data_IF_027221332879
#
_entry.id   IF_027221332879
#
_cell.length_a   1.000
_cell.length_b   1.000
_cell.length_c   1.000
_cell.angle_alpha   90.00
_cell.angle_beta   90.00
_cell.angle_gamma   90.00
#
_symmetry.space_group_name_H-M   'P 1'
#
loop_
_entity.id
_entity.type
_entity.pdbx_description
1 polymer ?
#
# COMPACT_ATOMS: atom_id res chain seq x y z
N UNK A 1 2.24 12.93 4.60
CA UNK A 1 2.74 12.13 3.27
C UNK A 1 3.83 11.69 3.30
N UNK A 2 4.27 10.09 3.20
CA UNK A 2 5.16 9.44 3.26
C UNK A 2 5.92 9.20 1.53
N UNK A 3 6.76 9.04 1.32
CA UNK A 3 6.96 8.28 -0.44
C UNK A 3 7.90 6.93 0.31
N UNK A 4 7.58 6.19 -0.42
CA UNK A 4 8.57 4.78 -0.20
C UNK A 4 8.81 4.13 -1.59
N UNK A 5 10.25 3.45 -1.71
CA UNK A 5 11.04 2.96 -2.81
C UNK A 5 10.22 1.70 -2.75
N UNK A 6 9.93 1.26 -4.33
CA UNK A 6 9.09 0.26 -4.19
C UNK A 6 9.59 -0.80 -5.51
N UNK A 7 9.31 -1.92 -5.96
CA UNK A 7 9.36 -2.96 -6.77
C UNK A 7 8.41 -3.47 -7.13
N UNK A 8 7.84 -3.68 -8.70
CA UNK A 8 6.81 -4.58 -8.64
C UNK A 8 7.57 -6.28 -9.34
N UNK A 9 6.65 -7.23 -8.37
CA UNK A 9 7.09 -8.19 -8.28
C UNK A 9 7.31 -8.88 -9.36
N UNK A 10 5.95 -8.60 -9.72
CA UNK A 10 5.83 -9.25 -11.51
C UNK A 10 6.23 -8.81 -12.84
N UNK A 11 7.09 -7.19 -12.24
CA UNK A 11 7.84 -7.30 -13.82
C UNK A 11 9.19 -6.55 -13.11
N UNK A 12 9.80 -6.33 -11.80
CA UNK A 12 10.57 -5.85 -11.96
C UNK A 12 10.92 -4.63 -11.85
N UNK A 13 9.91 -3.63 -11.87
CA UNK A 13 10.27 -2.33 -12.19
C UNK A 13 10.10 -1.53 -11.25
N UNK A 14 10.96 -0.28 -10.97
CA UNK A 14 10.80 0.59 -9.90
C UNK A 14 9.60 0.96 -10.29
N UNK A 15 9.18 1.16 -8.51
CA UNK A 15 7.46 1.66 -8.48
C UNK A 15 8.01 2.92 -7.36
N UNK A 16 7.03 3.76 -6.73
CA UNK A 16 7.02 4.50 -5.37
C UNK A 16 5.97 3.58 -4.93
N UNK A 17 5.64 4.03 -3.59
CA UNK A 17 4.55 3.63 -2.75
C UNK A 17 4.51 5.51 -2.00
N UNK A 18 2.97 5.98 -2.07
CA UNK A 18 2.60 7.09 -1.81
C UNK A 18 1.84 6.69 -0.21
N UNK A 19 1.97 7.31 0.55
CA UNK A 19 1.12 6.84 1.81
C UNK A 19 0.61 8.07 2.55
N UNK A 20 -0.48 8.22 2.73
CA UNK A 20 -1.17 9.40 3.05
C UNK A 20 -2.19 9.81 3.79
N UNK A 21 -2.61 10.30 4.89
CA UNK A 21 -4.01 10.34 5.64
C UNK A 21 -5.17 10.66 4.84
N UNK A 22 -6.62 10.07 4.51
CA UNK A 22 -7.50 10.67 4.21
C UNK A 22 -8.63 10.39 5.05
N UNK A 23 -9.73 11.42 4.90
CA UNK A 23 -11.12 11.18 5.82
C UNK A 23 -11.73 10.03 6.13
N UNK A 24 -11.01 8.82 5.09
CA UNK A 24 -11.93 7.59 5.37
C UNK A 24 -10.62 6.15 6.06
N UNK A 25 -9.21 6.95 6.17
CA UNK A 25 -8.43 6.22 6.48
C UNK A 25 -7.17 6.51 6.10
N UNK A 26 -6.11 5.69 5.29
CA UNK A 26 -5.25 5.63 5.00
C UNK A 26 -5.49 5.37 3.01
N UNK A 27 -5.19 6.33 2.17
CA UNK A 27 -4.39 6.42 1.07
C UNK A 27 -3.30 5.53 0.81
N UNK A 28 -3.28 4.55 0.13
CA UNK A 28 -2.01 4.03 -0.54
C UNK A 28 -2.14 4.22 -2.04
N UNK A 29 -1.00 4.80 -2.76
CA UNK A 29 -0.99 5.11 -3.72
C UNK A 29 0.39 4.77 -4.57
N UNK A 30 0.51 3.83 -5.52
CA UNK A 30 0.87 3.28 -6.48
C UNK A 30 2.00 4.24 -7.63
N UNK A 31 2.73 4.69 -7.90
CA UNK A 31 3.64 4.90 -9.12
C UNK A 31 4.39 4.54 -10.03
N UNK A 32 4.49 4.76 -10.99
CA UNK A 32 5.72 4.65 -11.64
C UNK A 32 7.22 5.13 -10.74
N UNK A 33 7.92 4.56 -11.01
CA UNK A 33 9.06 5.12 -9.98
C UNK A 33 9.76 5.77 -10.77
N UNK A 34 9.72 6.04 -12.46
CA UNK A 34 10.96 7.57 -13.32
C UNK A 34 9.89 8.28 -13.31
N UNK A 35 8.65 7.61 -13.65
CA UNK A 35 7.98 9.31 -14.24
C UNK A 35 7.11 10.28 -13.18
N UNK A 36 7.33 8.82 -11.84
CA UNK A 36 6.32 9.91 -10.88
C UNK A 36 4.26 9.94 -11.04
N UNK A 37 4.52 8.93 -12.11
CA UNK A 37 2.90 9.26 -12.82
C UNK A 37 2.09 8.15 -11.62
N UNK A 38 1.19 8.13 -11.50
CA UNK A 38 0.09 7.63 -10.31
C UNK A 38 -0.40 6.49 -11.37
N UNK A 39 -0.05 5.09 -11.20
CA UNK A 39 -1.18 4.08 -11.50
C UNK A 39 -1.89 3.81 -10.89
N UNK A 40 -2.08 3.57 -9.37
CA UNK A 40 -3.57 3.11 -9.20
C UNK A 40 -3.41 3.95 -7.61
N UNK A 41 -4.31 3.93 -6.55
CA UNK A 41 -4.37 4.36 -5.75
C UNK A 41 -6.10 3.54 -5.05
N UNK A 42 -6.16 3.61 -3.66
CA UNK A 42 -7.00 2.77 -2.93
C UNK A 42 -7.40 3.66 -1.13
N UNK A 43 -8.39 4.12 -0.74
CA UNK A 43 -8.09 4.60 0.31
C UNK A 43 -9.01 3.61 1.01
N UNK A 44 -8.03 2.90 2.23
CA UNK A 44 -8.08 1.67 3.28
C UNK A 44 -8.20 2.44 4.43
N UNK A 45 -9.42 1.30 5.32
CA UNK A 45 -9.66 1.66 6.54
C UNK A 45 -8.32 1.35 7.03
N UNK A 46 -7.58 2.63 8.24
CA UNK A 46 -6.81 2.81 8.63
C UNK A 46 -5.93 1.10 9.60
N UNK A 47 -7.04 1.06 10.90
CA UNK A 47 -7.43 0.04 11.45
C UNK A 47 -7.29 -1.23 11.13
N UNK A 48 -7.85 -1.83 9.73
CA UNK A 48 -7.32 -2.88 9.28
C UNK A 48 -5.93 -2.90 8.53
N UNK A 49 -5.49 -1.62 7.71
CA UNK A 49 -4.34 -1.93 7.64
C UNK A 49 -3.24 -1.91 8.29
N UNK A 50 -2.99 -1.72 9.69
CA UNK A 50 -2.28 -1.91 10.32
C UNK A 50 -2.20 -3.17 11.12
N UNK A 51 -3.96 -3.76 11.67
CA UNK A 51 -3.93 -5.65 11.80
C UNK A 51 -3.39 -6.25 11.40
N UNK A 52 -3.47 -5.96 9.81
CA UNK A 52 -2.60 -6.76 9.13
C UNK A 52 -1.11 -6.75 9.02
N UNK A 53 -0.72 -5.80 9.33
CA UNK A 53 0.66 -5.50 9.11
C UNK A 53 1.80 -5.93 10.15
N UNK A 54 0.52 -5.97 11.33
CA UNK A 54 0.93 -5.88 12.75
C UNK A 54 0.66 -8.18 12.95
N UNK A 55 -0.36 -8.60 12.65
CA UNK A 55 -0.69 -9.58 12.67
C UNK A 55 0.25 -10.60 11.36
N UNK A 56 0.14 -9.87 10.29
CA UNK A 56 0.95 -10.85 9.59
C UNK A 56 0.48 -12.13 9.02
N UNK A 57 -1.20 -12.17 8.76
CA UNK A 57 -1.62 -13.86 8.87
C UNK A 57 -0.84 -14.56 6.89
N UNK A 58 -0.82 -15.79 7.29
CA UNK A 58 -0.42 -16.61 6.30
C UNK A 58 -0.94 -16.12 4.79
N UNK A 59 -0.50 -15.52 3.57
CA UNK A 59 -0.92 -15.32 2.81
C UNK A 59 -1.63 -14.13 2.23
N UNK A 60 -2.19 -13.70 1.06
CA UNK A 60 -2.78 -12.96 0.74
C UNK A 60 -3.80 -12.25 1.50
N UNK A 61 -3.79 -11.02 1.98
CA UNK A 61 -5.41 -10.30 2.80
C UNK A 61 -5.53 -9.42 2.04
N UNK A 62 -7.04 -9.22 1.96
CA UNK A 62 -7.99 -8.21 1.18
C UNK A 62 -8.44 -7.74 2.54
N UNK A 63 -7.77 -6.36 1.64
CA UNK A 63 -8.66 -4.89 2.14
C UNK A 63 -9.89 -4.40 1.53
N UNK A 64 -10.61 -4.08 1.87
CA UNK A 64 -11.87 -3.27 1.17
C UNK A 64 -11.86 -1.85 1.33
N UNK A 65 -11.81 -1.00 0.42
CA UNK A 65 -11.59 0.36 0.68
C UNK A 65 -12.31 1.20 -0.87
N UNK A 66 -12.08 2.21 -0.82
CA UNK A 66 -12.65 3.33 -2.05
C UNK A 66 -11.80 4.05 -3.12
N UNK A 67 -12.13 3.77 -4.22
CA UNK A 67 -11.06 5.01 -4.85
C UNK A 67 -12.44 5.87 -5.65
N UNK A 68 -12.49 7.01 -4.96
CA UNK A 68 -13.46 7.83 -5.98
C UNK A 68 -14.95 7.53 -5.52
N UNK A 69 -15.43 6.68 -5.16
CA UNK A 69 -16.58 6.40 -4.69
C UNK A 69 -17.06 4.81 -5.50
N UNK A 70 -16.06 4.47 -5.87
CA UNK A 70 -16.03 2.62 -6.24
C UNK A 70 -14.99 2.01 -5.31
N UNK A 71 -15.81 0.99 -4.63
CA UNK A 71 -15.60 -0.17 -4.37
C UNK A 71 -14.17 -0.91 -4.74
N UNK A 72 -12.72 -0.84 -4.08
CA UNK A 72 -12.04 -1.31 -4.58
C UNK A 72 -10.76 -2.54 -4.07
N UNK A 73 -10.09 -3.24 -4.13
CA UNK A 73 -9.31 -4.35 -3.04
C UNK A 73 -7.79 -3.96 -2.77
N UNK A 74 -7.64 -3.53 -1.83
CA UNK A 74 -6.15 -4.00 -1.45
C UNK A 74 -5.32 -5.09 -1.35
N UNK A 75 -5.04 -5.51 -1.97
CA UNK A 75 -4.33 -6.98 -1.35
C UNK A 75 -3.09 -7.01 -0.74
N UNK A 76 -2.54 -7.68 0.30
CA UNK A 76 -1.47 -7.51 1.08
C UNK A 76 -1.25 -8.70 1.67
N UNK A 77 0.33 -8.76 1.47
CA UNK A 77 0.95 -10.23 1.66
C UNK A 77 2.08 -9.92 2.26
N UNK A 78 2.51 -9.91 3.51
CA UNK A 78 3.15 -9.36 4.37
C UNK A 78 4.59 -11.17 4.39
N UNK A 79 5.84 -10.87 3.55
CA UNK A 79 6.62 -11.64 3.24
C UNK A 79 8.03 -11.43 4.30
N UNK A 80 8.52 -11.83 5.22
CA UNK A 80 9.45 -11.90 6.36
C UNK A 80 9.60 -10.33 6.35
N UNK A 81 10.14 -9.65 5.90
CA UNK A 81 10.54 -7.77 6.09
C UNK A 81 10.01 -7.33 4.84
N UNK A 82 9.27 -8.04 3.78
CA UNK A 82 8.58 -7.12 2.65
C UNK A 82 7.23 -7.39 2.62
N UNK A 83 6.23 -6.19 2.35
CA UNK A 83 5.19 -6.13 2.19
C UNK A 83 4.77 -5.66 0.49
N UNK A 84 4.08 -6.54 -0.19
CA UNK A 84 3.56 -6.90 -1.44
C UNK A 84 2.35 -6.32 -1.40
N UNK A 85 2.09 -5.27 -1.96
CA UNK A 85 0.67 -4.33 -2.36
C UNK A 85 0.29 -4.68 -3.74
N UNK A 86 -1.13 -5.26 -3.73
CA UNK A 86 -1.73 -5.25 -5.14
C UNK A 86 -2.76 -4.70 -5.27
N UNK A 87 -3.24 -3.36 -6.39
CA UNK A 87 -4.47 -3.20 -6.42
C UNK A 87 -4.74 -2.99 -7.83
N UNK A 88 -6.07 -3.88 -8.09
CA UNK A 88 -6.37 -3.78 -9.51
C UNK A 88 -5.15 -4.53 -10.29
N UNK A 89 -4.50 -5.45 -10.24
CA UNK A 89 -3.19 -5.86 -10.53
C UNK A 89 -1.83 -5.32 -10.81
N UNK A 90 -2.22 -4.26 -10.57
CA UNK A 90 -0.87 -3.18 -10.15
C UNK A 90 0.02 -3.30 -9.24
N UNK A 91 1.04 -4.13 -8.83
CA UNK A 91 2.16 -4.46 -7.76
C UNK A 91 2.65 -3.44 -7.01
N UNK A 92 3.60 -3.58 -5.99
CA UNK A 92 4.25 -2.67 -5.74
C UNK A 92 4.54 -3.17 -4.30
N UNK A 93 5.63 -4.03 -4.27
CA UNK A 93 6.92 -4.47 -2.83
C UNK A 93 7.46 -3.52 -2.12
N UNK A 94 7.35 -2.73 -1.19
CA UNK A 94 8.10 -1.93 0.11
C UNK A 94 8.87 -2.88 1.35
N UNK A 95 9.38 -2.66 2.07
CA UNK A 95 10.06 -2.77 3.80
C UNK A 95 8.81 -2.89 4.28
N UNK A 96 8.54 -3.50 4.99
CA UNK A 96 7.57 -3.55 6.39
C UNK A 96 7.77 -2.05 7.59
N UNK A 97 9.09 -2.15 7.84
CA UNK A 97 9.64 -1.26 8.55
C UNK A 97 9.09 -0.05 8.06
N UNK A 98 9.67 0.19 6.33
CA UNK A 98 9.59 1.64 5.77
C UNK A 98 7.90 2.12 5.83
N UNK A 99 6.79 1.06 5.88
CA UNK A 99 5.31 1.27 5.41
C UNK A 99 4.80 1.29 7.22
N UNK A 100 5.14 0.68 7.94
CA UNK A 100 4.54 1.04 9.46
C UNK A 100 5.32 2.56 9.86
N UNK A 101 6.43 2.56 9.28
CA UNK A 101 7.55 4.11 9.38
C UNK A 101 6.48 5.15 8.90
N UNK A 102 6.19 4.88 7.86
CA UNK A 102 5.26 5.96 6.98
C UNK A 102 3.79 5.75 7.82
N UNK A 103 3.21 4.97 7.90
CA UNK A 103 1.60 5.17 8.81
C UNK A 103 1.98 5.96 9.86
N UNK A 104 3.27 5.53 10.96
CA UNK A 104 3.24 6.42 12.11
C UNK A 104 3.59 7.84 12.16
N UNK A 105 3.98 8.20 10.67
CA UNK A 105 4.34 9.47 10.33
C UNK A 105 2.72 10.28 9.81
N UNK A 106 1.65 9.77 9.80
CA UNK A 106 0.91 10.53 9.27
C UNK A 106 0.06 10.93 10.49
N UNK A 107 -0.87 12.11 10.11
CA UNK A 107 -1.73 13.17 11.45
C UNK A 107 -2.93 12.56 11.71
N UNK A 108 -2.66 12.26 13.18
CA UNK A 108 -3.76 11.78 14.05
C UNK A 108 -5.19 12.86 13.68
#
# INVERSE_FOLDING_TARGET
MTMIEAVSQSTGVERKVEVTAAPEGVRVTIRDGRKGTVLTYVTAPADDLITVLSDQPEGPTAITGDTAGAVRVLAIEVRRNEVWLTIGGIDAAVGLDDLMDALAALPS
#
